data_IF_041740949477
#
_entry.id   IF_041740949477
#
_cell.length_a   1.000
_cell.length_b   1.000
_cell.length_c   1.000
_cell.angle_alpha   90.00
_cell.angle_beta   90.00
_cell.angle_gamma   90.00
#
_symmetry.space_group_name_H-M   'P 1'
#
loop_
_entity.id
_entity.type
_entity.pdbx_description
1 polymer ?
#
# COMPACT_ATOMS: atom_id res chain seq x y z
N UNK A 1 11.06 -6.26 28.58
CA UNK A 1 9.50 -4.99 28.47
C UNK A 1 10.42 -4.02 28.28
N UNK A 2 9.67 -3.11 27.00
CA UNK A 2 9.42 -1.40 27.40
C UNK A 2 8.24 -1.27 27.26
N UNK A 3 7.88 -0.10 28.02
CA UNK A 3 7.14 0.14 28.95
C UNK A 3 6.13 -0.52 29.52
N UNK A 4 6.27 -1.98 30.22
CA UNK A 4 5.23 -2.97 30.41
C UNK A 4 4.87 -4.03 29.05
N UNK A 5 5.12 -4.03 28.49
CA UNK A 5 4.92 -4.29 27.24
C UNK A 5 6.14 -6.25 26.61
N UNK A 6 5.69 -7.09 26.30
CA UNK A 6 6.26 -7.87 25.94
C UNK A 6 7.37 -7.70 24.35
N UNK A 7 8.47 -8.21 24.71
CA UNK A 7 8.95 -7.82 23.32
C UNK A 7 9.32 -8.17 22.38
N UNK A 8 8.55 -9.59 22.23
CA UNK A 8 8.62 -10.73 21.64
C UNK A 8 6.79 -11.29 21.29
N UNK A 9 6.97 -11.51 20.58
CA UNK A 9 5.09 -12.10 19.96
C UNK A 9 5.02 -13.68 21.23
N UNK A 10 6.31 -14.37 20.91
CA UNK A 10 6.18 -15.28 22.17
C UNK A 10 6.42 -15.20 23.76
N UNK A 11 6.70 -13.87 23.92
CA UNK A 11 6.36 -12.93 25.89
C UNK A 11 5.10 -12.85 25.50
N UNK A 12 4.19 -12.21 24.30
CA UNK A 12 2.94 -11.84 24.35
C UNK A 12 1.92 -13.09 24.40
N UNK A 13 2.04 -13.97 24.09
CA UNK A 13 1.22 -14.94 24.17
C UNK A 13 1.72 -15.74 25.66
N UNK A 14 2.88 -15.65 26.36
CA UNK A 14 2.75 -15.91 27.73
C UNK A 14 2.39 -15.33 29.04
N UNK A 15 2.70 -13.59 28.21
CA UNK A 15 1.62 -12.39 29.15
C UNK A 15 0.42 -12.34 28.83
N UNK A 16 -0.24 -13.00 28.24
CA UNK A 16 -1.84 -12.66 27.62
C UNK A 16 -2.70 -13.64 29.38
N UNK A 17 -1.97 -14.56 29.56
CA UNK A 17 -2.39 -15.19 30.96
C UNK A 17 -2.29 -14.76 32.04
N UNK A 18 -1.06 -13.94 32.11
CA UNK A 18 -0.75 -13.13 33.49
C UNK A 18 -0.31 -11.66 33.12
N UNK A 19 -0.79 -11.19 32.33
CA UNK A 19 -0.61 -9.39 32.07
C UNK A 19 -2.03 -9.06 31.46
N UNK A 20 -2.68 -8.44 32.47
CA UNK A 20 -4.15 -7.90 31.95
C UNK A 20 -4.40 -6.91 30.94
N UNK A 21 -2.74 -6.10 30.74
CA UNK A 21 -2.87 -4.93 30.14
C UNK A 21 -2.22 -5.64 28.87
N UNK A 22 -1.27 -6.81 28.55
CA UNK A 22 -1.17 -7.37 27.15
C UNK A 22 -2.34 -8.39 26.70
N UNK A 23 -3.57 -8.97 27.88
CA UNK A 23 -4.30 -9.09 27.39
C UNK A 23 -5.40 -8.21 26.91
N UNK A 24 -5.59 -6.54 27.47
CA UNK A 24 -6.16 -5.80 26.68
C UNK A 24 -5.49 -5.36 25.35
N UNK A 25 -4.40 -5.12 25.41
CA UNK A 25 -3.92 -4.60 23.88
C UNK A 25 -4.41 -5.98 22.77
N UNK A 26 -4.62 -7.14 23.00
CA UNK A 26 -4.91 -8.34 22.02
C UNK A 26 -6.28 -8.07 21.95
N UNK A 27 -7.15 -8.13 23.05
CA UNK A 27 -8.63 -7.58 23.44
C UNK A 27 -9.16 -6.89 22.48
N UNK A 28 -8.69 -5.66 22.40
CA UNK A 28 -9.22 -4.30 21.47
C UNK A 28 -8.37 -4.86 20.23
N UNK A 29 -6.92 -5.07 19.80
CA UNK A 29 -6.95 -5.46 18.42
C UNK A 29 -8.04 -6.58 18.24
N UNK A 30 -8.16 -6.94 18.47
CA UNK A 30 -9.11 -8.53 18.47
C UNK A 30 -10.67 -7.99 18.62
N UNK A 31 -10.82 -6.67 18.90
CA UNK A 31 -12.43 -6.60 19.05
C UNK A 31 -12.26 -4.76 18.19
N UNK A 32 -11.40 -4.46 17.45
CA UNK A 32 -11.14 -3.73 16.26
C UNK A 32 -12.28 -4.08 15.20
N UNK A 33 -12.39 -2.80 14.32
CA UNK A 33 -13.39 -3.09 13.17
C UNK A 33 -12.80 -3.51 12.21
N UNK A 34 -11.43 -3.58 12.23
CA UNK A 34 -10.39 -4.23 11.09
C UNK A 34 -10.30 -5.83 11.33
N UNK A 35 -10.32 -6.24 12.77
CA UNK A 35 -10.30 -7.34 12.87
C UNK A 35 -11.42 -8.17 12.74
N UNK A 36 -12.55 -7.48 13.15
CA UNK A 36 -14.15 -8.28 13.15
C UNK A 36 -14.72 -8.27 11.41
N UNK A 37 -13.96 -7.68 10.66
CA UNK A 37 -14.03 -8.21 8.88
C UNK A 37 -12.96 -8.86 8.98
N UNK A 38 -11.96 -8.54 9.43
CA UNK A 38 -10.66 -9.67 8.93
C UNK A 38 -11.12 -10.93 8.90
N UNK A 39 -11.76 -11.53 10.29
CA UNK A 39 -11.91 -12.77 10.91
C UNK A 39 -13.59 -13.39 10.68
N UNK A 40 -13.93 -12.85 9.53
CA UNK A 40 -15.48 -13.20 8.97
C UNK A 40 -15.38 -14.38 8.43
N UNK A 41 -16.22 -15.14 8.06
CA UNK A 41 -16.43 -15.93 6.77
C UNK A 41 -16.19 -17.55 7.27
N UNK A 42 -15.24 -18.40 6.30
CA UNK A 42 -15.40 -20.02 7.20
C UNK A 42 -13.91 -20.37 7.67
N UNK A 43 -13.45 -20.67 8.31
CA UNK A 43 -12.50 -20.93 9.39
C UNK A 43 -11.10 -21.23 7.87
N UNK A 44 -11.30 -21.97 7.15
CA UNK A 44 -10.55 -21.72 5.93
C UNK A 44 -10.22 -20.48 5.01
N UNK A 45 -11.42 -19.99 4.83
CA UNK A 45 -10.67 -18.21 4.49
C UNK A 45 -10.11 -17.05 5.45
N UNK A 46 -10.24 -17.76 6.67
CA UNK A 46 -9.81 -17.18 8.03
C UNK A 46 -8.14 -17.27 8.17
N UNK A 47 -8.13 -18.57 8.08
CA UNK A 47 -6.50 -19.16 8.10
C UNK A 47 -6.00 -18.79 6.94
N UNK A 48 -6.41 -18.87 5.48
CA UNK A 48 -5.61 -17.94 4.58
C UNK A 48 -5.50 -16.64 4.72
N UNK A 49 -6.67 -15.86 4.90
CA UNK A 49 -5.95 -13.97 5.19
C UNK A 49 -4.79 -14.24 6.07
N UNK A 50 -5.21 -14.76 7.47
CA UNK A 50 -4.01 -14.70 8.46
C UNK A 50 -2.72 -14.42 8.13
N UNK A 51 -2.42 -15.94 6.79
CA UNK A 51 -1.43 -16.67 6.35
C UNK A 51 -0.69 -15.62 5.13
N UNK A 52 -1.27 -15.06 4.66
CA UNK A 52 -1.23 -14.27 3.29
C UNK A 52 -0.82 -12.55 3.99
N UNK A 53 -1.48 -12.19 5.45
CA UNK A 53 -0.94 -10.93 5.69
C UNK A 53 0.06 -11.16 6.65
N UNK A 54 0.15 -12.21 7.38
CA UNK A 54 1.83 -11.99 8.25
C UNK A 54 2.92 -12.69 7.31
N UNK A 55 2.45 -13.75 6.46
CA UNK A 55 3.92 -14.21 5.38
C UNK A 55 3.79 -13.76 4.07
N UNK A 56 2.93 -13.21 3.29
CA UNK A 56 2.40 -12.87 2.33
C UNK A 56 2.25 -13.84 1.02
N UNK A 57 2.11 -15.24 1.24
CA UNK A 57 1.93 -16.80 1.31
C UNK A 57 0.56 -17.36 1.45
N UNK A 58 -0.14 -18.34 1.26
CA UNK A 58 -1.05 -18.62 1.25
C UNK A 58 -0.47 -19.80 2.42
N UNK A 59 -0.97 -20.77 3.14
CA UNK A 59 -0.57 -22.35 3.70
C UNK A 59 -1.08 -23.15 2.43
N UNK A 60 0.31 -24.41 2.96
CA UNK A 60 0.05 -25.35 2.24
C UNK A 60 -1.38 -26.32 2.87
N UNK A 61 -1.26 -27.10 1.97
CA UNK A 61 -2.56 -28.29 2.57
C UNK A 61 -2.06 -28.81 4.01
N UNK A 62 -1.06 -29.42 4.21
CA UNK A 62 -0.78 -29.94 5.66
C UNK A 62 -1.13 -28.77 6.83
N UNK A 63 -0.10 -27.52 6.57
CA UNK A 63 -0.38 -26.13 7.41
C UNK A 63 -2.09 -25.73 7.48
N UNK A 64 -2.71 -25.80 6.20
CA UNK A 64 -4.07 -25.17 6.48
C UNK A 64 -4.81 -26.72 6.95
N UNK A 65 -4.96 -28.16 7.05
CA UNK A 65 -5.30 -28.75 7.54
C UNK A 65 -4.94 -28.81 9.42
N UNK A 66 -3.70 -28.44 9.23
CA UNK A 66 -3.31 -28.29 11.02
C UNK A 66 -4.24 -27.40 11.72
N UNK A 67 -4.25 -26.04 11.32
CA UNK A 67 -5.06 -25.02 11.53
C UNK A 67 -6.40 -25.48 11.79
N UNK A 68 -6.90 -25.77 10.63
CA UNK A 68 -8.22 -25.69 10.67
C UNK A 68 -8.36 -26.93 12.13
N UNK A 69 -8.15 -28.20 11.87
CA UNK A 69 -7.88 -28.72 12.73
C UNK A 69 -8.33 -27.93 14.51
N UNK A 70 -7.13 -27.21 14.59
CA UNK A 70 -6.67 -26.06 16.24
C UNK A 70 -8.45 -25.69 16.20
N UNK A 71 -8.52 -24.68 15.04
CA UNK A 71 -9.86 -23.86 14.88
C UNK A 71 -11.44 -24.76 15.46
N UNK A 72 -11.41 -26.00 14.49
CA UNK A 72 -12.56 -26.75 14.71
C UNK A 72 -12.68 -27.11 16.22
N UNK A 73 -11.44 -28.14 16.49
CA UNK A 73 -10.92 -28.18 18.03
C UNK A 73 -11.78 -27.71 19.16
N UNK A 74 -11.35 -25.83 18.62
CA UNK A 74 -11.76 -25.09 20.21
C UNK A 74 -10.19 -24.96 20.59
N UNK A 75 -9.36 -25.51 20.35
CA UNK A 75 -7.82 -25.55 20.42
C UNK A 75 -7.34 -24.12 20.56
N UNK A 76 -7.44 -23.86 19.57
CA UNK A 76 -7.34 -22.31 18.99
C UNK A 76 -8.78 -21.46 18.63
N UNK A 77 -8.95 -20.02 19.32
CA UNK A 77 -10.58 -19.52 18.93
C UNK A 77 -9.97 -18.34 18.09
N UNK A 78 -10.71 -18.13 16.98
CA UNK A 78 -10.53 -17.27 15.64
C UNK A 78 -9.53 -15.84 16.50
N UNK A 79 -10.17 -15.39 17.64
CA UNK A 79 -9.13 -13.85 18.06
C UNK A 79 -8.04 -14.13 18.30
N UNK A 80 -7.07 -15.27 18.77
CA UNK A 80 -5.89 -15.56 19.07
C UNK A 80 -4.82 -16.54 17.71
N UNK A 81 -5.92 -16.79 16.77
CA UNK A 81 -5.60 -17.27 15.90
C UNK A 81 -4.04 -16.49 14.84
N UNK A 82 -4.00 -15.19 15.03
CA UNK A 82 -3.18 -14.64 14.01
C UNK A 82 -1.86 -14.55 15.15
N UNK A 83 -2.10 -14.52 16.51
CA UNK A 83 -1.21 -14.51 17.54
C UNK A 83 -0.20 -16.27 17.46
N UNK A 84 -1.39 -17.22 17.43
CA UNK A 84 -0.74 -18.29 17.28
C UNK A 84 0.17 -18.73 16.02
N UNK A 85 -0.32 -18.22 15.36
CA UNK A 85 -0.14 -18.89 13.71
C UNK A 85 1.70 -18.10 13.66
N UNK A 86 1.63 -16.98 13.89
CA UNK A 86 2.86 -15.99 14.06
C UNK A 86 3.47 -17.14 15.21
N UNK A 87 3.31 -16.87 16.31
CA UNK A 87 4.12 -17.45 16.96
C UNK A 87 4.82 -19.09 16.70
N UNK A 88 4.21 -19.33 15.96
CA UNK A 88 4.49 -20.99 15.27
C UNK A 88 5.23 -21.02 13.92
N UNK A 89 5.42 -19.62 13.42
CA UNK A 89 6.63 -19.25 12.26
C UNK A 89 7.76 -19.80 12.39
N UNK A 90 8.18 -20.65 11.51
CA UNK A 90 9.31 -21.44 11.03
C UNK A 90 9.92 -21.21 9.69
N UNK A 91 11.12 -21.63 9.44
CA UNK A 91 12.16 -21.38 8.05
C UNK A 91 12.04 -19.98 7.63
N UNK A 92 11.92 -19.69 6.53
CA UNK A 92 11.11 -18.86 5.79
C UNK A 92 10.16 -17.60 5.86
N UNK A 93 9.47 -18.15 7.24
CA UNK A 93 8.16 -17.39 7.61
C UNK A 93 8.76 -16.51 8.70
N UNK A 94 9.57 -17.14 9.81
CA UNK A 94 10.38 -16.51 10.71
C UNK A 94 11.29 -15.37 10.31
N UNK A 95 11.88 -16.03 9.06
CA UNK A 95 13.03 -14.58 8.73
C UNK A 95 12.50 -13.90 8.08
N UNK A 96 11.24 -13.58 7.37
CA UNK A 96 10.40 -12.65 6.78
C UNK A 96 9.74 -11.76 7.86
N UNK A 97 9.43 -12.43 9.20
CA UNK A 97 8.84 -11.76 10.37
C UNK A 97 10.39 -11.08 11.16
N UNK A 98 11.00 -11.44 10.82
CA UNK A 98 12.62 -10.30 11.67
C UNK A 98 12.81 -9.89 10.92
N UNK A 99 12.72 -9.21 9.51
CA UNK A 99 12.94 -8.44 8.36
C UNK A 99 11.61 -7.16 8.88
N UNK A 100 10.90 -7.65 8.88
CA UNK A 100 8.98 -6.82 9.66
C UNK A 100 9.53 -5.92 10.80
N UNK A 101 10.02 -6.68 11.87
CA UNK A 101 10.42 -6.26 12.95
C UNK A 101 11.60 -5.54 13.32
N UNK A 102 12.42 -5.44 12.36
CA UNK A 102 13.74 -4.49 12.30
C UNK A 102 13.32 -3.27 11.66
N UNK A 103 12.44 -3.68 9.87
CA UNK A 103 11.68 -2.01 9.83
C UNK A 103 10.90 -1.23 10.59
N UNK A 104 10.16 -2.68 11.23
CA UNK A 104 8.81 -1.62 12.65
C UNK A 104 10.19 -0.98 13.67
N UNK A 105 11.36 -1.25 14.01
CA UNK A 105 12.05 -0.94 15.02
C UNK A 105 13.12 0.06 14.46
N UNK A 106 13.28 0.55 13.05
CA UNK A 106 14.02 1.46 12.01
C UNK A 106 12.92 2.45 12.17
N UNK A 107 11.67 2.04 11.62
CA UNK A 107 10.83 3.45 12.04
C UNK A 107 10.57 4.25 13.19
N UNK A 108 10.38 2.86 14.12
CA UNK A 108 10.18 3.49 15.78
C UNK A 108 10.95 4.60 16.03
N UNK A 109 12.41 4.30 15.56
CA UNK A 109 13.67 5.09 15.86
C UNK A 109 14.17 6.59 14.81
N UNK A 110 13.50 6.16 13.84
CA UNK A 110 13.40 7.56 13.31
C UNK A 110 12.34 8.15 13.27
N UNK A 111 11.30 7.93 14.26
CA UNK A 111 10.55 8.76 14.53
C UNK A 111 11.07 10.12 16.13
N UNK A 112 10.39 10.62 15.88
CA UNK A 112 11.11 11.69 16.56
C UNK A 112 10.41 12.12 17.77
N UNK A 113 8.99 11.81 17.86
CA UNK A 113 7.66 12.21 18.70
C UNK A 113 7.15 11.25 19.11
N UNK A 114 6.55 10.64 20.58
CA UNK A 114 5.71 9.55 20.49
C UNK A 114 4.15 10.47 20.11
N UNK A 115 3.33 9.55 19.25
CA UNK A 115 2.17 9.92 18.59
C UNK A 115 1.40 10.12 19.98
N UNK A 116 1.08 11.65 20.53
CA UNK A 116 -0.05 11.57 21.63
C UNK A 116 -1.26 11.18 21.05
N UNK A 117 -1.61 10.81 19.62
CA UNK A 117 -2.66 10.54 19.28
C UNK A 117 -2.06 9.99 17.77
N UNK A 118 -2.36 8.40 17.64
CA UNK A 118 -1.94 7.80 16.43
C UNK A 118 -3.15 7.78 15.44
N UNK A 119 -3.47 9.03 14.59
CA UNK A 119 -4.60 9.15 13.72
C UNK A 119 -4.35 7.33 12.96
N UNK A 120 -6.03 6.89 12.80
CA UNK A 120 -5.92 6.06 12.03
C UNK A 120 -4.86 5.32 10.24
N UNK A 121 -4.99 6.68 9.70
CA UNK A 121 -3.95 6.58 8.82
C UNK A 121 -2.38 6.59 8.74
N UNK A 122 -1.84 6.83 9.59
CA UNK A 122 -0.64 6.29 10.27
C UNK A 122 -0.50 5.56 10.87
N UNK A 123 -1.22 4.67 11.23
CA UNK A 123 -1.99 3.24 11.52
C UNK A 123 -1.35 2.39 10.15
N UNK A 124 -2.65 2.56 9.26
CA UNK A 124 -1.94 2.13 7.97
C UNK A 124 -1.30 2.55 6.98
N UNK A 125 -0.52 3.46 7.19
CA UNK A 125 0.75 3.24 6.58
C UNK A 125 1.80 3.09 7.02
N UNK A 126 2.08 2.83 8.44
CA UNK A 126 2.60 1.61 9.14
C UNK A 126 2.48 0.45 8.41
N UNK A 127 1.74 0.08 8.42
CA UNK A 127 1.15 -1.52 8.09
C UNK A 127 1.45 -1.73 6.35
N UNK A 128 1.15 -0.41 5.92
CA UNK A 128 1.66 -0.69 4.23
C UNK A 128 3.15 -0.67 4.03
N UNK A 129 3.64 -0.41 5.20
CA UNK A 129 4.79 -0.32 5.04
C UNK A 129 5.93 -1.81 5.39
N UNK A 130 5.25 -2.44 6.18
CA UNK A 130 5.58 -4.01 6.74
C UNK A 130 5.14 -4.32 5.40
N UNK A 131 4.34 -4.07 5.02
CA UNK A 131 3.45 -5.12 3.95
C UNK A 131 4.51 -5.41 2.42
N UNK A 132 5.32 -4.38 2.21
CA UNK A 132 6.12 -4.57 1.41
C UNK A 132 7.55 -5.11 1.84
N UNK A 133 7.88 -5.40 2.70
CA UNK A 133 8.49 -6.15 3.22
C UNK A 133 8.44 -7.80 2.94
N UNK A 134 9.97 -7.95 1.62
CA UNK A 134 9.78 -9.50 1.01
C UNK A 134 11.18 -9.96 1.64
N UNK A 135 11.30 -11.57 1.55
CA UNK A 135 12.51 -12.34 1.94
C UNK A 135 13.31 -11.56 1.49
N UNK A 136 13.78 -11.34 0.24
CA UNK A 136 14.89 -10.61 -0.66
C UNK A 136 14.74 -9.32 -0.34
N UNK A 137 14.51 -9.00 1.08
CA UNK A 137 14.79 -7.13 1.43
C UNK A 137 16.23 -6.86 1.61
N UNK A 138 16.97 -5.63 1.44
CA UNK A 138 18.09 -5.51 1.54
C UNK A 138 18.22 -4.51 2.57
N UNK A 139 18.43 -5.08 4.17
CA UNK A 139 18.10 -4.24 5.24
C UNK A 139 19.20 -3.02 5.51
N UNK A 140 20.04 -2.85 4.56
CA UNK A 140 20.54 -1.52 4.39
C UNK A 140 19.75 -0.54 4.22
N UNK A 141 18.33 -0.59 3.42
CA UNK A 141 16.95 -0.04 2.96
C UNK A 141 16.84 0.32 4.15
N UNK A 142 16.70 0.07 5.43
CA UNK A 142 15.36 -0.33 6.28
C UNK A 142 15.40 1.37 6.99
N UNK A 143 16.50 1.70 7.06
CA UNK A 143 16.70 3.33 7.79
C UNK A 143 16.51 4.15 6.80
N UNK A 144 16.78 4.08 5.61
CA UNK A 144 16.52 5.59 5.06
C UNK A 144 15.06 5.18 5.03
N UNK A 145 14.33 4.21 4.54
CA UNK A 145 12.71 4.59 3.58
C UNK A 145 12.58 4.51 5.31
N UNK A 146 12.43 4.04 6.63
CA UNK A 146 11.79 4.72 7.68
C UNK A 146 12.13 6.31 7.84
N UNK A 147 12.90 6.49 7.92
CA UNK A 147 13.15 8.07 7.87
C UNK A 147 12.36 9.20 6.62
N UNK A 148 12.34 7.97 5.39
CA UNK A 148 11.43 9.13 4.49
C UNK A 148 9.80 9.17 4.67
N UNK A 149 9.62 7.61 5.16
CA UNK A 149 8.10 7.77 6.12
C UNK A 149 7.62 8.71 6.83
N UNK A 150 8.68 8.75 8.17
CA UNK A 150 8.60 9.68 8.90
C UNK A 150 8.86 11.23 8.30
N UNK A 151 9.80 11.44 7.70
CA UNK A 151 9.66 13.12 6.95
C UNK A 151 8.87 13.59 6.45
N UNK A 152 8.05 12.33 5.97
CA UNK A 152 6.87 12.42 4.91
C UNK A 152 5.51 12.89 5.63
N UNK A 153 5.93 12.25 7.03
CA UNK A 153 4.24 12.73 8.30
C UNK A 153 5.01 14.30 8.71
N UNK A 154 6.24 14.51 8.72
CA UNK A 154 6.48 15.87 9.71
C UNK A 154 6.59 16.59 8.72
N UNK A 155 6.77 16.84 7.47
CA UNK A 155 6.86 17.63 6.09
C UNK A 155 5.09 18.19 5.78
N UNK A 156 4.64 17.47 5.95
CA UNK A 156 3.05 17.15 5.09
C UNK A 156 2.28 17.81 6.26
N UNK A 157 2.56 18.81 6.96
CA UNK A 157 1.53 19.42 7.96
C UNK A 157 0.83 20.14 6.78
N UNK A 158 -0.31 19.34 6.29
CA UNK A 158 -1.41 19.82 5.67
C UNK A 158 -2.33 20.72 6.27
N UNK A 159 -2.31 22.02 6.57
CA UNK A 159 -3.12 23.01 7.08
C UNK A 159 -4.33 22.43 6.20
N UNK A 160 -5.33 21.67 7.50
CA UNK A 160 -6.39 20.80 6.93
C UNK A 160 -7.14 22.18 5.96
N UNK A 161 -7.73 21.98 4.90
CA UNK A 161 -8.64 23.02 4.51
C UNK A 161 -10.15 22.96 5.27
N UNK A 162 -10.51 21.45 5.40
CA UNK A 162 -11.07 21.18 6.70
C UNK A 162 -10.79 19.89 7.72
N UNK A 163 -10.82 19.85 9.24
CA UNK A 163 -11.14 18.82 9.91
C UNK A 163 -11.34 17.34 8.26
N UNK A 164 -11.11 16.08 8.34
CA UNK A 164 -11.52 14.77 8.01
C UNK A 164 -12.84 14.57 8.94
N UNK A 165 -14.01 14.32 8.22
CA UNK A 165 -14.78 14.07 9.66
C UNK A 165 -14.52 12.59 9.50
N UNK A 166 -14.76 12.12 10.69
CA UNK A 166 -14.85 10.95 11.46
C UNK A 166 -15.17 9.84 10.51
N UNK A 167 -14.97 8.61 10.47
CA UNK A 167 -14.92 7.41 10.00
C UNK A 167 -15.28 7.38 7.95
N UNK A 168 -13.59 8.10 7.61
CA UNK A 168 -12.84 7.71 6.23
C UNK A 168 -11.61 6.52 6.50
N UNK A 169 -12.50 5.50 5.98
CA UNK A 169 -11.94 3.54 5.56
C UNK A 169 -10.59 4.19 4.40
N UNK A 170 -9.47 4.03 4.73
CA UNK A 170 -8.39 3.82 3.77
C UNK A 170 -8.33 1.89 3.12
N UNK A 171 -8.31 1.91 2.11
CA UNK A 171 -8.23 0.55 1.63
C UNK A 171 -7.29 0.54 0.65
N UNK A 172 -6.04 -0.67 0.79
CA UNK A 172 -4.82 -0.81 -0.14
C UNK A 172 -5.78 -1.81 -1.37
N UNK A 173 -5.52 -1.09 -2.25
CA UNK A 173 -5.93 -2.18 -3.28
C UNK A 173 -4.71 -3.06 -4.14
N UNK A 174 -4.62 -4.38 -3.69
CA UNK A 174 -3.68 -4.98 -3.65
C UNK A 174 -4.21 -6.31 -4.83
N UNK A 175 -4.05 -5.28 -5.94
CA UNK A 175 -4.38 -6.02 -7.32
C UNK A 175 -3.04 -6.39 -8.09
N UNK A 176 -3.57 -7.56 -8.77
CA UNK A 176 -2.43 -8.31 -9.11
C UNK A 176 -0.80 -7.70 -9.89
N UNK A 177 -0.99 -6.88 -10.66
CA UNK A 177 -0.50 -6.72 -11.22
C UNK A 177 0.99 -5.35 -11.31
N UNK A 178 1.42 -4.82 -10.90
CA UNK A 178 2.91 -4.08 -10.78
C UNK A 178 3.66 -4.34 -9.28
N UNK A 179 4.38 -5.71 -9.21
CA UNK A 179 5.14 -5.60 -7.94
C UNK A 179 6.38 -4.27 -7.80
N UNK A 180 6.26 -4.56 -6.65
CA UNK A 180 6.51 -3.20 -6.10
C UNK A 180 6.06 -1.92 -5.89
N UNK A 181 4.71 -1.65 -6.77
CA UNK A 181 4.20 -0.33 -5.94
C UNK A 181 2.49 -0.74 -5.28
N UNK A 182 2.01 0.47 -5.05
CA UNK A 182 1.01 0.27 -3.86
C UNK A 182 -0.29 1.64 -3.62
N UNK A 183 -1.06 1.45 -4.66
CA UNK A 183 -1.70 2.50 -4.33
C UNK A 183 -2.79 2.52 -3.03
N UNK A 184 -3.16 4.27 -2.70
CA UNK A 184 -3.50 4.46 -1.68
C UNK A 184 -5.05 5.46 -1.69
N UNK A 185 -5.85 4.51 -1.05
CA UNK A 185 -6.96 4.95 -1.36
C UNK A 185 -8.24 5.82 0.00
N UNK A 186 -8.92 7.01 -0.13
CA UNK A 186 -9.60 7.27 0.55
C UNK A 186 -10.92 6.97 0.54
N UNK A 187 -11.70 7.09 1.29
CA UNK A 187 -12.89 7.02 1.33
C UNK A 187 -14.13 7.54 2.11
N UNK A 188 -14.47 8.45 1.26
CA UNK A 188 -15.76 9.79 1.48
C UNK A 188 -17.08 9.58 0.78
N UNK A 189 -18.03 9.38 1.75
CA UNK A 189 -19.58 9.25 1.85
C UNK A 189 -19.82 8.25 0.36
N UNK A 190 -19.60 7.14 0.54
CA UNK A 190 -20.10 5.84 -0.80
C UNK A 190 -18.52 5.97 -2.28
N UNK A 191 -17.69 6.94 -2.12
CA UNK A 191 -17.00 7.28 -3.23
C UNK A 191 -15.36 7.07 -2.34
N UNK A 192 -14.21 5.81 -2.86
CA UNK A 192 -13.07 5.67 -2.55
C UNK A 192 -12.56 6.42 -3.88
N UNK A 193 -11.51 7.26 -3.35
CA UNK A 193 -10.45 7.87 -4.53
C UNK A 193 -8.80 7.72 -4.31
N UNK A 194 -8.61 7.68 -5.48
CA UNK A 194 -6.80 7.74 -5.15
C UNK A 194 -6.47 8.45 -4.58
N UNK A 195 -5.58 8.66 -3.41
CA UNK A 195 -5.29 9.66 -2.80
C UNK A 195 -3.88 10.30 -2.42
N UNK A 196 -3.07 8.87 -2.76
CA UNK A 196 -1.32 8.46 -2.94
C UNK A 196 -1.09 7.32 -3.34
N UNK A 197 0.09 6.78 -4.33
CA UNK A 197 0.70 5.64 -4.60
C UNK A 197 2.35 5.80 -4.15
N UNK A 198 2.36 4.52 -3.65
CA UNK A 198 3.94 4.52 -3.60
C UNK A 198 4.30 3.38 -4.71
N UNK A 199 6.19 3.50 -4.53
CA UNK A 199 6.60 2.87 -5.69
C UNK A 199 8.03 2.51 -4.93
N UNK A 200 8.62 1.00 -5.28
CA UNK A 200 9.60 0.60 -4.62
C UNK A 200 10.79 1.64 -4.94
N UNK A 201 11.48 1.60 -3.96
CA UNK A 201 13.15 2.02 -3.91
C UNK A 201 13.82 1.85 -5.55
N UNK A 202 13.69 0.49 -5.78
CA UNK A 202 14.56 -0.32 -6.81
C UNK A 202 13.50 0.82 -8.26
N UNK A 203 12.35 1.32 -8.26
CA UNK A 203 11.84 1.74 -9.84
C UNK A 203 13.17 2.83 -9.80
N UNK A 204 13.25 2.88 -11.43
CA UNK A 204 13.64 3.87 -12.10
C UNK A 204 12.99 5.03 -12.21
N UNK A 205 12.88 6.35 -12.03
CA UNK A 205 12.11 7.30 -12.10
C UNK A 205 12.05 7.93 -13.93
N UNK A 206 11.43 7.80 -14.38
CA UNK A 206 11.31 8.25 -15.88
C UNK A 206 11.24 9.97 -15.74
N UNK A 207 11.78 10.51 -16.45
CA UNK A 207 12.03 12.09 -16.19
C UNK A 207 11.80 12.46 -18.22
N UNK A 208 11.60 11.96 -18.90
CA UNK A 208 11.83 12.17 -20.41
C UNK A 208 10.84 11.22 -20.80
N UNK A 209 10.05 11.91 -22.34
CA UNK A 209 9.40 11.35 -22.65
C UNK A 209 9.87 10.10 -23.55
N UNK A 210 10.95 9.96 -24.02
CA UNK A 210 11.80 8.61 -24.98
C UNK A 210 12.08 7.78 -23.78
N UNK A 211 11.64 7.75 -22.54
CA UNK A 211 11.74 6.42 -21.40
C UNK A 211 10.30 6.18 -21.64
N UNK A 212 9.34 6.79 -22.36
CA UNK A 212 7.89 6.06 -21.94
C UNK A 212 7.56 5.89 -23.84
N UNK A 213 8.64 5.40 -24.28
CA UNK A 213 8.33 5.50 -25.97
C UNK A 213 7.70 3.78 -25.89
N UNK A 214 6.63 3.85 -26.68
CA UNK A 214 6.11 2.28 -27.37
C UNK A 214 5.11 1.95 -26.41
N UNK A 215 5.47 2.88 -24.96
CA UNK A 215 4.49 2.14 -23.79
C UNK A 215 2.87 2.21 -24.16
N UNK A 216 1.83 1.66 -23.77
CA UNK A 216 0.67 1.20 -23.76
C UNK A 216 -0.09 0.92 -22.02
N UNK A 217 -0.76 2.11 -21.61
CA UNK A 217 -1.47 1.57 -20.88
C UNK A 217 -3.07 1.82 -20.68
N UNK A 218 -3.72 0.48 -20.22
CA UNK A 218 -5.23 0.32 -19.76
C UNK A 218 -5.53 0.15 -18.98
N UNK A 219 -4.90 0.06 -17.66
CA UNK A 219 -5.68 0.08 -16.45
C UNK A 219 -5.69 1.16 -15.72
N UNK A 220 -6.86 1.67 -15.51
CA UNK A 220 -6.99 2.98 -15.06
C UNK A 220 -7.64 3.14 -13.47
N UNK A 221 -6.72 3.79 -12.40
CA UNK A 221 -6.93 3.80 -11.02
C UNK A 221 -7.47 5.21 -10.64
N UNK A 222 -8.72 5.91 -10.68
CA UNK A 222 -8.95 7.22 -9.72
C UNK A 222 -9.64 7.22 -8.46
N UNK A 223 -10.49 6.12 -8.59
CA UNK A 223 -11.67 5.80 -7.57
C UNK A 223 -11.36 3.88 -7.09
N UNK A 224 -10.11 4.16 -7.13
CA UNK A 224 -9.46 2.83 -6.14
C UNK A 224 -10.38 1.03 -6.55
N UNK A 225 -10.85 1.65 -7.72
CA UNK A 225 -11.18 0.08 -8.36
C UNK A 225 -10.61 0.31 -9.96
N UNK A 226 -10.22 -0.97 -10.72
CA UNK A 226 -9.92 -1.44 -11.82
C UNK A 226 -10.66 -1.08 -12.74
N UNK A 227 -11.20 0.10 -13.62
CA UNK A 227 -11.64 0.72 -14.58
C UNK A 227 -11.33 -0.02 -15.80
N UNK A 228 -11.48 -0.74 -16.87
CA UNK A 228 -10.71 -1.27 -18.15
C UNK A 228 -11.96 -0.71 -19.52
N UNK A 229 -13.04 0.12 -19.29
CA UNK A 229 -14.02 0.42 -20.03
C UNK A 229 -13.84 1.66 -20.99
N UNK A 230 -12.91 1.37 -22.41
CA UNK A 230 -12.47 2.58 -22.82
C UNK A 230 -11.61 3.54 -22.88
N UNK A 231 -10.98 3.07 -21.90
CA UNK A 231 -9.71 4.06 -21.62
C UNK A 231 -8.53 3.88 -21.68
N UNK A 232 -7.77 4.42 -22.07
CA UNK A 232 -6.29 4.83 -22.05
C UNK A 232 -5.29 5.56 -22.58
N UNK A 233 -3.76 5.21 -22.39
CA UNK A 233 -2.81 6.22 -22.28
C UNK A 233 -1.94 5.46 -22.95
N UNK A 234 -1.57 6.08 -24.38
CA UNK A 234 -0.50 5.19 -25.21
C UNK A 234 0.01 6.43 -25.48
N UNK A 235 1.62 5.76 -25.85
CA UNK A 235 3.18 6.56 -26.34
C UNK A 235 3.45 6.09 -27.38
N UNK A 236 3.56 6.76 -28.81
CA UNK A 236 4.29 6.64 -29.43
C UNK A 236 5.80 6.51 -29.44
N UNK A 237 6.49 6.23 -31.02
CA UNK A 237 8.04 6.17 -30.93
C UNK A 237 8.83 7.30 -30.63
N UNK A 238 8.10 8.32 -30.60
CA UNK A 238 8.70 9.31 -30.28
C UNK A 238 8.65 10.01 -28.63
N UNK A 239 7.50 9.09 -28.29
CA UNK A 239 6.88 9.31 -26.63
C UNK A 239 5.65 10.79 -26.43
N UNK A 240 5.84 10.90 -28.05
CA UNK A 240 3.97 11.63 -27.74
C UNK A 240 2.95 10.88 -27.21
N UNK A 241 1.99 11.52 -26.41
CA UNK A 241 1.23 10.49 -25.52
C UNK A 241 -0.34 11.20 -26.31
N UNK A 242 -1.24 10.12 -26.14
CA UNK A 242 -2.50 9.43 -26.40
C UNK A 242 -3.34 9.47 -25.79
N UNK A 243 -3.66 10.38 -25.18
CA UNK A 243 -5.03 9.76 -23.76
C UNK A 243 -6.41 9.92 -24.65
N UNK A 244 -6.92 8.71 -24.19
CA UNK A 244 -8.42 8.19 -24.60
C UNK A 244 -9.25 8.03 -23.48
N UNK A 245 -10.48 8.78 -23.18
CA UNK A 245 -11.51 8.08 -22.44
C UNK A 245 -12.69 8.33 -22.78
N UNK A 246 -13.27 7.24 -23.37
CA UNK A 246 -14.44 6.64 -24.31
C UNK A 246 -14.00 7.65 -25.48
N UNK A 247 -14.66 8.49 -26.05
CA UNK A 247 -14.59 8.93 -27.61
C UNK A 247 -14.10 10.36 -27.85
N UNK A 248 -13.95 10.73 -26.23
CA UNK A 248 -12.63 12.06 -26.36
C UNK A 248 -11.44 11.73 -26.19
N UNK A 249 -10.60 12.34 -26.67
CA UNK A 249 -8.69 12.00 -27.17
C UNK A 249 -8.35 13.39 -26.75
N UNK A 250 -7.06 13.37 -26.00
CA UNK A 250 -6.36 14.50 -25.51
C UNK A 250 -5.08 14.12 -26.17
N UNK A 251 -4.02 14.92 -26.60
CA UNK A 251 -2.85 14.68 -27.09
C UNK A 251 -1.85 15.48 -26.39
N UNK A 252 -0.40 14.80 -26.52
CA UNK A 252 0.89 15.44 -25.83
C UNK A 252 1.96 15.04 -26.85
N UNK A 253 2.63 16.67 -27.10
CA UNK A 253 4.10 16.74 -27.61
C UNK A 253 4.49 15.27 -26.86
N UNK A 254 5.74 14.87 -27.40
CA UNK A 254 7.20 14.59 -26.14
C UNK A 254 7.43 15.32 -25.85
N UNK A 255 8.12 16.51 -26.20
CA UNK A 255 8.40 17.82 -24.72
C UNK A 255 6.86 17.71 -23.62
N UNK A 256 5.88 18.20 -24.13
CA UNK A 256 5.12 18.74 -23.18
C UNK A 256 4.99 17.41 -21.86
N UNK A 257 5.26 16.22 -22.70
CA UNK A 257 5.17 15.01 -21.90
C UNK A 257 6.70 15.09 -20.58
N UNK A 258 7.75 15.24 -21.09
CA UNK A 258 8.99 15.49 -20.70
C UNK A 258 8.82 16.58 -19.64
N UNK A 259 8.24 18.16 -20.07
CA UNK A 259 7.49 19.00 -18.82
C UNK A 259 7.12 18.42 -18.26
N UNK A 260 5.85 17.59 -18.19
CA UNK A 260 4.66 17.17 -17.19
C UNK A 260 5.39 16.20 -16.40
N UNK A 261 6.35 15.07 -16.74
CA UNK A 261 7.58 14.36 -16.11
C UNK A 261 8.24 15.12 -14.92
N UNK A 262 8.82 16.65 -15.62
CA UNK A 262 9.90 17.41 -14.93
C UNK A 262 9.26 17.95 -13.38
N UNK A 263 8.03 18.05 -13.28
CA UNK A 263 6.93 18.21 -12.59
C UNK A 263 6.40 19.58 -13.09
N UNK A 264 6.02 20.15 -13.54
CA UNK A 264 6.03 21.68 -14.72
C UNK A 264 4.38 20.93 -15.03
N UNK A 265 3.31 21.48 -14.81
CA UNK A 265 2.17 21.69 -14.87
C UNK A 265 1.71 22.24 -16.28
N UNK A 266 1.02 21.07 -17.63
CA UNK A 266 0.76 21.36 -18.69
C UNK A 266 -1.01 21.31 -19.15
N UNK A 267 -0.90 21.71 -19.78
CA UNK A 267 -2.58 22.31 -20.55
C UNK A 267 -3.37 21.53 -21.08
N UNK A 268 -3.94 20.14 -20.80
CA UNK A 268 -5.28 19.94 -21.32
C UNK A 268 -6.54 20.53 -21.52
N UNK A 269 -6.39 20.94 -22.70
CA UNK A 269 -7.41 21.68 -23.37
C UNK A 269 -8.71 20.83 -23.92
N UNK A 270 -8.26 18.96 -24.32
CA UNK A 270 -9.68 18.31 -24.10
C UNK A 270 -10.82 18.75 -23.11
N UNK A 271 -9.91 18.33 -21.89
CA UNK A 271 -9.90 17.97 -20.09
C UNK A 271 -10.99 19.42 -19.93
N UNK A 272 -9.98 20.57 -20.11
CA UNK A 272 -9.92 21.53 -19.34
C UNK A 272 -9.55 21.55 -17.80
N UNK A 273 -8.33 20.85 -17.84
CA UNK A 273 -7.43 21.04 -16.73
C UNK A 273 -6.05 21.33 -16.70
N UNK A 274 -5.28 21.43 -15.43
CA UNK A 274 -3.43 21.15 -15.94
C UNK A 274 -3.36 19.77 -15.76
N UNK A 275 -2.21 19.32 -15.80
CA UNK A 275 -1.87 17.95 -15.66
C UNK A 275 -0.78 17.46 -15.03
N UNK A 276 -0.13 16.89 -14.26
CA UNK A 276 1.39 16.85 -14.05
C UNK A 276 1.36 15.32 -14.29
N UNK A 277 2.74 14.44 -14.47
CA UNK A 277 2.77 13.07 -14.71
C UNK A 277 3.74 12.80 -13.96
N UNK A 278 3.93 11.50 -13.34
CA UNK A 278 5.08 10.76 -12.57
C UNK A 278 4.96 9.27 -13.49
N UNK A 279 6.20 9.15 -13.87
CA UNK A 279 6.70 7.99 -14.29
C UNK A 279 7.83 6.85 -13.53
N UNK A 280 7.77 5.36 -13.58
CA UNK A 280 8.36 4.46 -13.26
C UNK A 280 8.87 3.31 -13.73
N UNK A 281 9.80 3.38 -14.17
CA UNK A 281 9.99 1.73 -14.83
C UNK A 281 10.10 0.53 -13.82
N UNK A 282 10.16 -0.62 -13.40
CA UNK A 282 10.18 -1.62 -12.74
C UNK A 282 10.80 -2.57 -13.13
N UNK A 283 12.09 -2.92 -12.60
CA UNK A 283 12.38 -4.62 -13.67
C UNK A 283 11.76 -5.64 -12.87
N UNK A 284 11.54 -6.38 -13.74
CA UNK A 284 11.03 -7.57 -13.16
C UNK A 284 11.94 -8.54 -13.50
N UNK A 285 11.39 -10.23 -12.78
CA UNK A 285 12.33 -11.14 -12.36
C UNK A 285 12.93 -11.86 -13.69
N UNK A 286 12.13 -11.87 -14.49
CA UNK A 286 12.73 -12.14 -15.94
C UNK A 286 13.25 -11.32 -16.82
N UNK A 287 13.63 -9.59 -16.16
CA UNK A 287 14.80 -8.77 -17.13
C UNK A 287 13.78 -7.88 -18.15
N UNK A 288 13.01 -8.34 -17.89
CA UNK A 288 11.06 -7.27 -18.61
C UNK A 288 11.17 -6.22 -17.51
N UNK A 289 10.60 -5.04 -18.59
CA UNK A 289 10.31 -4.06 -17.35
C UNK A 289 8.73 -3.55 -17.45
N UNK A 290 7.98 -3.36 -16.13
CA UNK A 290 7.36 -2.93 -16.10
C UNK A 290 6.83 -1.27 -15.54
N UNK A 291 5.74 -1.01 -16.40
CA UNK A 291 6.04 0.52 -16.38
C UNK A 291 4.34 1.10 -14.92
N UNK A 292 4.38 1.99 -14.83
CA UNK A 292 3.46 2.76 -13.82
C UNK A 292 3.69 4.73 -14.39
N UNK A 293 3.00 5.06 -14.65
CA UNK A 293 2.55 6.40 -14.54
C UNK A 293 1.39 7.02 -14.07
N UNK A 294 1.62 8.37 -13.41
CA UNK A 294 0.40 7.99 -12.59
C UNK A 294 0.35 10.24 -12.97
N UNK A 295 -0.38 10.55 -13.40
CA UNK A 295 -1.13 11.30 -13.54
C UNK A 295 -1.82 12.22 -12.21
N UNK A 296 -1.57 13.31 -12.03
CA UNK A 296 -1.94 14.02 -11.41
C UNK A 296 -3.15 15.29 -12.08
N UNK A 297 -4.53 15.68 -12.13
CA UNK A 297 -5.04 16.45 -12.49
C UNK A 297 -6.12 17.57 -11.91
N UNK A 298 -5.92 18.77 -12.18
CA UNK A 298 -6.33 20.08 -11.85
C UNK A 298 -7.50 20.17 -12.59
N UNK A 299 -9.03 20.66 -12.44
CA UNK A 299 -9.85 21.35 -13.46
C UNK A 299 -9.44 22.62 -13.45
N UNK A 300 -9.59 23.16 -14.48
CA UNK A 300 -9.67 24.88 -14.62
C UNK A 300 -10.44 25.20 -13.38
N UNK A 301 -9.77 26.67 -13.07
CA UNK A 301 -10.48 27.26 -11.72
C UNK A 301 -9.69 26.49 -10.38
N UNK A 302 -9.36 25.48 -10.14
CA UNK A 302 -8.54 24.83 -9.76
C UNK A 302 -9.09 23.95 -8.08
N UNK A 303 -11.12 24.02 -8.83
CA UNK A 303 -11.54 23.66 -7.33
C UNK A 303 -11.57 22.03 -6.88
N UNK A 304 -11.20 21.29 -8.38
CA UNK A 304 -10.97 19.99 -8.07
C UNK A 304 -9.40 19.28 -8.63
N UNK A 305 -8.98 18.47 -8.22
CA UNK A 305 -7.85 17.93 -7.82
C UNK A 305 -8.37 16.13 -8.14
N UNK A 306 -7.63 15.35 -9.16
CA UNK A 306 -7.36 14.02 -9.47
C UNK A 306 -6.47 13.58 -9.17
N UNK A 307 -6.26 12.17 -8.38
CA UNK A 307 -4.90 11.38 -8.34
C UNK A 307 -5.47 10.14 -9.59
N UNK A 308 -4.65 10.00 -10.61
CA UNK A 308 -4.98 8.92 -11.89
C UNK A 308 -3.67 7.75 -11.48
N UNK A 309 -3.66 6.54 -11.67
CA UNK A 309 -2.47 5.67 -11.69
C UNK A 309 -3.15 5.02 -12.83
N UNK A 310 -1.91 4.64 -14.22
CA UNK A 310 -1.95 4.27 -15.37
C UNK A 310 -1.24 2.80 -15.52
N UNK A 311 -1.81 1.68 -15.68
CA UNK A 311 -0.88 0.42 -15.82
C UNK A 311 -1.03 -0.39 -16.80
N UNK A 312 -0.26 -0.69 -17.50
CA UNK A 312 0.39 -1.99 -18.43
C UNK A 312 -0.76 -3.21 -17.81
N UNK A 313 -1.39 -3.77 -18.78
CA UNK A 313 -2.31 -4.89 -19.23
C UNK A 313 -1.68 -5.80 -18.73
#
# INVERSE_FOLDING_TARGET
MKNGLPLTAKELEAALVSNPTAAQVVNSFADSQISTQFYSGSNELVIEKVFSTLFGRTPDAGEKAKWLAKLNGGEVSRRYLPLAILNSAAGSDKDLLAKKAALAAAYIAASSAPPQTIELWEQETSRALLATVELEADETLFTPLAKAAVRRFETEAFAPILPPPVGTIYGFSSYKFLPGSVLMCATKARKSRLVDYLVSAKAVAISEAAGLAKQKFSIWHEDCVSINNGRSFAFDDGGNATLTIGTSIAKFTADQVSQALQGQAIADATFRRSVKFQAYSIAKADGSKAYLLVERAVGEGGSTEFLTAWIQK
#
